data_IF_567082200871
#
_entry.id   IF_567082200871
#
_cell.length_a   1.000
_cell.length_b   1.000
_cell.length_c   1.000
_cell.angle_alpha   90.00
_cell.angle_beta   90.00
_cell.angle_gamma   90.00
#
_symmetry.space_group_name_H-M   'P 1'
#
loop_
_entity.id
_entity.type
_entity.pdbx_description
1 polymer ?
#
# COMPACT_ATOMS: atom_id res chain seq x y z
N UNK A 1 26.19 7.80 -9.92
CA UNK A 1 24.84 8.92 -9.82
C UNK A 1 24.01 7.87 -10.36
N UNK A 2 22.46 7.86 -9.56
CA UNK A 2 21.14 7.32 -10.18
C UNK A 2 20.40 7.65 -11.48
N UNK A 3 20.28 7.74 -12.36
CA UNK A 3 19.25 8.20 -13.67
C UNK A 3 17.93 8.96 -12.82
N UNK A 4 17.17 8.43 -12.38
CA UNK A 4 16.08 8.48 -11.25
C UNK A 4 16.46 9.47 -10.24
N UNK A 5 17.27 9.83 -9.68
CA UNK A 5 17.69 10.49 -8.47
C UNK A 5 17.59 11.82 -8.25
N UNK A 6 17.63 12.65 -9.74
CA UNK A 6 17.19 14.19 -9.62
C UNK A 6 16.06 14.32 -9.45
N UNK A 7 14.89 12.85 -10.44
CA UNK A 7 13.30 12.78 -10.39
C UNK A 7 13.13 12.93 -9.28
N UNK A 8 13.37 12.47 -8.05
CA UNK A 8 12.73 11.89 -6.52
C UNK A 8 13.32 13.40 -5.97
N UNK A 9 14.23 14.27 -6.26
CA UNK A 9 14.67 14.81 -5.17
C UNK A 9 13.67 15.92 -5.93
N UNK A 10 13.57 16.62 -7.61
CA UNK A 10 12.40 17.57 -7.72
C UNK A 10 11.15 16.99 -7.27
N UNK A 11 10.73 16.02 -7.11
CA UNK A 11 9.42 15.68 -6.50
C UNK A 11 8.88 15.90 -5.38
N UNK A 12 10.33 16.18 -4.48
CA UNK A 12 10.10 16.57 -3.10
C UNK A 12 11.04 17.36 -2.57
N UNK A 13 10.39 18.94 -3.26
CA UNK A 13 11.86 20.08 -2.72
C UNK A 13 11.93 20.39 -1.37
N UNK A 14 10.76 19.99 -0.84
CA UNK A 14 10.86 20.56 0.83
C UNK A 14 11.95 19.44 1.38
N UNK A 15 12.03 18.30 0.90
CA UNK A 15 13.10 17.76 1.49
C UNK A 15 14.27 17.53 1.12
N UNK A 16 14.67 18.38 0.02
CA UNK A 16 15.84 18.41 -0.82
C UNK A 16 17.14 18.51 0.58
N UNK A 17 17.10 18.91 1.64
CA UNK A 17 17.90 18.82 3.35
C UNK A 17 18.52 17.28 3.57
N UNK A 18 17.02 16.69 3.58
CA UNK A 18 17.12 15.64 4.03
C UNK A 18 17.57 14.57 2.99
N UNK A 19 17.33 14.68 2.12
CA UNK A 19 17.71 13.83 0.70
C UNK A 19 19.70 14.09 0.13
N UNK A 20 19.93 15.78 0.60
CA UNK A 20 21.08 15.68 0.72
C UNK A 20 22.10 15.09 1.53
N UNK A 21 21.56 14.37 2.81
CA UNK A 21 22.73 13.88 3.82
C UNK A 21 23.12 12.60 3.40
N UNK A 22 24.71 12.53 3.41
CA UNK A 22 25.49 11.73 3.04
C UNK A 22 24.55 9.97 3.19
N UNK A 23 25.07 9.47 2.47
CA UNK A 23 24.59 8.16 2.04
C UNK A 23 23.06 7.85 1.96
N UNK A 24 21.93 8.85 1.70
CA UNK A 24 21.17 8.84 1.87
C UNK A 24 20.45 8.48 0.08
N UNK A 25 21.00 8.89 -0.60
CA UNK A 25 21.08 8.12 -2.31
C UNK A 25 21.21 6.53 -2.09
N UNK A 26 22.20 6.33 -1.63
CA UNK A 26 23.00 5.20 -1.54
C UNK A 26 21.90 3.75 -0.50
N UNK A 27 21.19 4.28 0.20
CA UNK A 27 20.21 3.93 0.90
C UNK A 27 19.14 3.43 0.29
N UNK A 28 18.21 4.51 -0.57
CA UNK A 28 17.57 4.60 -1.27
C UNK A 28 17.53 3.77 -2.42
N UNK A 29 18.65 3.54 -3.26
CA UNK A 29 19.10 2.54 -4.13
C UNK A 29 19.19 1.41 -4.08
N UNK A 30 20.00 0.76 -2.64
CA UNK A 30 19.62 -0.19 -1.92
C UNK A 30 18.50 -0.95 -2.00
N UNK A 31 17.73 0.26 -1.65
CA UNK A 31 16.12 -0.49 -1.20
C UNK A 31 15.54 -0.77 -2.70
N UNK A 32 15.59 0.10 -3.56
CA UNK A 32 14.69 -0.27 -4.97
C UNK A 32 15.72 -1.55 -5.47
N UNK A 33 16.95 -1.48 -5.45
CA UNK A 33 17.37 -3.01 -5.83
C UNK A 33 16.98 -4.30 -5.14
N UNK A 34 17.09 -4.08 -3.79
CA UNK A 34 16.29 -4.97 -3.27
C UNK A 34 14.72 -5.53 -3.66
N UNK A 35 14.08 -4.48 -3.74
CA UNK A 35 12.82 -4.76 -4.25
C UNK A 35 12.52 -5.25 -5.13
N UNK A 36 13.27 -4.75 -6.61
CA UNK A 36 13.34 -5.34 -8.26
C UNK A 36 13.64 -6.56 -8.08
N UNK A 37 14.92 -7.41 -7.18
CA UNK A 37 15.26 -8.73 -7.28
C UNK A 37 14.24 -9.64 -6.22
N UNK A 38 13.57 -8.80 -5.59
CA UNK A 38 12.14 -9.21 -4.96
C UNK A 38 10.59 -9.46 -5.71
N UNK A 39 10.44 -8.70 -6.43
CA UNK A 39 9.59 -8.38 -7.08
C UNK A 39 10.11 -8.26 -8.85
N UNK A 40 10.88 -9.22 -9.44
CA UNK A 40 11.14 -9.14 -10.84
C UNK A 40 9.73 -8.76 -12.39
N UNK A 41 8.69 -9.36 -11.80
CA UNK A 41 7.63 -8.84 -12.61
C UNK A 41 6.91 -7.81 -12.49
N UNK A 42 7.62 -6.88 -11.26
CA UNK A 42 7.13 -5.51 -11.45
C UNK A 42 7.32 -4.77 -12.54
N UNK A 43 7.65 -4.73 -13.76
CA UNK A 43 8.51 -4.02 -14.66
C UNK A 43 8.00 -3.22 -15.27
N UNK A 44 6.42 -3.08 -15.27
CA UNK A 44 5.54 -1.84 -15.50
C UNK A 44 6.09 -0.68 -15.04
N UNK A 45 6.20 -0.61 -13.62
CA UNK A 45 6.83 0.37 -12.89
C UNK A 45 8.39 0.73 -12.92
N UNK A 46 8.82 1.83 -13.73
CA UNK A 46 9.90 1.91 -14.56
C UNK A 46 10.56 2.78 -12.91
N UNK A 47 11.83 2.49 -12.67
CA UNK A 47 12.46 3.12 -11.85
C UNK A 47 11.87 5.12 -11.50
N UNK A 48 12.15 5.54 -12.83
CA UNK A 48 11.38 7.05 -13.29
C UNK A 48 10.38 7.37 -12.05
N UNK A 49 9.27 6.72 -12.52
CA UNK A 49 8.16 6.39 -11.96
C UNK A 49 8.41 5.67 -10.65
N UNK A 50 8.41 5.33 -9.79
CA UNK A 50 8.92 4.57 -8.79
C UNK A 50 9.50 5.93 -7.89
N UNK A 51 10.39 6.71 -8.25
CA UNK A 51 11.41 7.84 -7.64
C UNK A 51 10.59 8.98 -7.56
N UNK A 52 9.73 9.20 -8.57
CA UNK A 52 8.68 10.34 -8.34
C UNK A 52 7.75 9.95 -7.62
N UNK A 53 7.10 8.81 -7.53
CA UNK A 53 5.79 8.47 -6.76
C UNK A 53 6.60 8.62 -5.16
N UNK A 54 7.53 7.68 -5.08
CA UNK A 54 8.67 8.01 -3.62
C UNK A 54 8.31 9.44 -3.38
N UNK A 55 9.15 10.65 -4.08
CA UNK A 55 9.20 12.08 -3.96
C UNK A 55 7.82 12.81 -3.31
N UNK A 56 6.95 12.48 -4.54
CA UNK A 56 5.62 13.16 -3.83
C UNK A 56 4.90 12.80 -2.61
N UNK A 57 5.29 11.47 -2.63
CA UNK A 57 4.80 10.96 -0.95
C UNK A 57 5.55 11.21 0.24
N UNK A 58 6.97 11.50 0.01
CA UNK A 58 8.01 12.66 0.75
C UNK A 58 7.63 13.54 1.17
N UNK A 59 7.13 14.49 -0.11
CA UNK A 59 6.70 15.76 0.39
C UNK A 59 5.45 15.87 1.15
N UNK A 60 4.36 14.96 1.13
CA UNK A 60 3.40 15.16 2.36
C UNK A 60 3.98 14.91 3.32
N UNK A 61 5.10 14.51 3.65
CA UNK A 61 5.54 14.00 5.02
C UNK A 61 5.93 15.48 6.23
N UNK A 62 5.52 15.11 7.33
CA UNK A 62 5.92 16.39 8.25
C UNK A 62 7.70 16.74 8.37
N UNK A 63 7.95 15.06 8.52
CA UNK A 63 9.29 15.19 9.23
C UNK A 63 10.13 14.20 8.00
N UNK A 64 10.35 14.78 7.06
CA UNK A 64 11.08 13.65 5.91
C UNK A 64 12.24 12.81 6.10
N UNK A 65 13.07 13.27 7.13
CA UNK A 65 14.11 12.86 7.47
C UNK A 65 13.52 11.73 8.31
N UNK A 66 12.86 12.10 9.03
CA UNK A 66 11.90 10.64 10.23
C UNK A 66 11.36 9.91 9.06
N UNK A 67 10.69 10.37 8.19
CA UNK A 67 10.13 9.64 7.00
C UNK A 67 10.90 8.52 6.31
N UNK A 68 12.16 9.20 5.66
CA UNK A 68 13.37 8.40 5.16
C UNK A 68 13.58 6.98 6.05
N UNK A 69 13.48 7.15 7.46
CA UNK A 69 14.18 5.87 8.15
C UNK A 69 13.46 4.74 8.32
N UNK A 70 11.94 5.08 7.89
CA UNK A 70 10.80 3.93 7.68
C UNK A 70 10.51 3.74 6.27
N UNK A 71 10.94 4.36 5.33
CA UNK A 71 10.79 4.14 3.74
C UNK A 71 10.77 2.44 3.82
N UNK A 72 9.90 1.88 3.21
CA UNK A 72 10.08 0.50 2.78
C UNK A 72 10.07 0.89 1.41
N UNK A 73 10.55 0.21 0.48
CA UNK A 73 10.60 0.29 -0.79
C UNK A 73 10.08 -0.83 -1.52
N UNK A 74 10.37 -2.05 -0.94
CA UNK A 74 9.72 -3.62 -0.80
C UNK A 74 7.93 -3.73 -0.95
N UNK A 75 7.14 -3.23 -0.22
CA UNK A 75 6.47 -2.70 0.39
C UNK A 75 5.58 -1.61 -0.97
N UNK A 76 6.09 -0.71 -0.72
CA UNK A 76 5.84 0.01 -1.87
C UNK A 76 5.73 0.16 -3.03
N UNK A 77 6.60 -0.47 -3.60
CA UNK A 77 6.62 -1.29 -5.00
C UNK A 77 5.89 -2.23 -5.24
N UNK A 78 5.61 -3.35 -4.35
CA UNK A 78 4.12 -4.21 -4.14
C UNK A 78 3.00 -3.86 -4.38
N UNK A 79 2.40 -2.79 -3.44
CA UNK A 79 1.72 -1.80 -3.50
C UNK A 79 0.88 -1.24 -4.42
N UNK A 80 2.09 -0.45 -5.20
CA UNK A 80 1.94 0.43 -6.35
C UNK A 80 1.93 -0.81 -7.66
N UNK A 81 2.48 -1.93 -7.40
CA UNK A 81 1.75 -3.01 -8.94
C UNK A 81 0.82 -3.53 -8.35
N UNK A 82 0.35 -3.83 -6.92
CA UNK A 82 -1.42 -3.88 -6.69
C UNK A 82 -2.32 -3.23 -7.91
N UNK A 83 -2.19 -1.77 -7.41
CA UNK A 83 -2.66 -0.71 -7.83
C UNK A 83 -2.91 -0.84 -9.39
N UNK A 84 -1.66 -1.65 -9.82
CA UNK A 84 -1.75 -1.77 -11.45
C UNK A 84 -3.24 -2.61 -12.30
N UNK A 85 -3.91 -3.40 -11.00
CA UNK A 85 -4.54 -4.33 -10.72
C UNK A 85 -4.40 -5.50 -11.52
N UNK A 86 -2.73 -5.97 -11.70
CA UNK A 86 -2.00 -6.96 -11.91
C UNK A 86 -2.12 -8.54 -10.90
N UNK A 87 -2.74 -9.67 -11.36
CA UNK A 87 -3.17 -10.41 -11.08
C UNK A 87 -1.97 -11.50 -10.27
N UNK A 88 -1.09 -11.39 -10.75
CA UNK A 88 0.35 -11.60 -10.25
C UNK A 88 0.89 -11.03 -8.60
N UNK A 89 0.65 -9.34 -8.81
CA UNK A 89 0.77 -8.25 -8.04
C UNK A 89 -0.46 -9.43 -6.42
N UNK A 90 -1.40 -8.72 -6.79
CA UNK A 90 -2.33 -9.34 -6.16
C UNK A 90 -2.14 -10.60 -5.46
N UNK A 91 -1.98 -11.68 -6.20
CA UNK A 91 -1.47 -13.52 -5.74
C UNK A 91 -0.27 -13.20 -4.46
N UNK A 92 0.71 -12.12 -4.73
CA UNK A 92 1.94 -12.06 -4.19
C UNK A 92 1.17 -11.22 -2.81
N UNK A 93 0.70 -10.21 -2.62
CA UNK A 93 0.00 -9.51 -1.70
C UNK A 93 -0.59 -10.34 -0.95
N UNK A 94 -1.75 -11.45 -1.32
CA UNK A 94 -2.24 -12.28 -0.69
C UNK A 94 -1.42 -13.55 0.41
N UNK A 95 -0.46 -13.95 -0.53
CA UNK A 95 0.26 -14.72 0.04
C UNK A 95 1.12 -13.96 1.16
N UNK A 96 1.76 -12.74 0.58
CA UNK A 96 2.54 -12.03 1.52
C UNK A 96 1.75 -11.81 3.02
N UNK A 97 0.32 -11.29 2.93
CA UNK A 97 -0.18 -11.06 3.86
C UNK A 97 -1.23 -11.89 4.43
N UNK A 98 -1.72 -13.10 4.20
CA UNK A 98 -2.69 -14.00 4.48
C UNK A 98 -3.11 -13.94 5.76
N UNK A 99 -1.51 -14.18 6.49
CA UNK A 99 -1.97 -13.97 8.05
C UNK A 99 -2.89 -13.34 8.93
N UNK A 100 -2.32 -12.00 8.00
CA UNK A 100 -2.98 -10.40 8.53
C UNK A 100 -4.16 -10.57 8.30
N UNK A 101 -4.72 -10.42 7.13
CA UNK A 101 -5.64 -11.21 6.56
C UNK A 101 -7.24 -11.86 7.16
N UNK A 102 -6.34 -12.76 7.48
CA UNK A 102 -7.10 -14.03 8.60
C UNK A 102 -7.27 -13.83 9.65
N UNK A 103 -6.38 -12.89 9.94
CA UNK A 103 -6.45 -12.54 11.43
C UNK A 103 -7.41 -10.92 12.24
N UNK A 104 -7.31 -10.12 10.73
CA UNK A 104 -9.06 -9.05 10.85
C UNK A 104 -10.08 -9.95 10.58
N UNK A 105 -10.20 -10.27 9.42
CA UNK A 105 -11.39 -11.62 9.62
C UNK A 105 -11.99 -12.65 10.23
N UNK A 106 -11.06 -13.07 11.57
CA UNK A 106 -11.57 -13.79 12.30
C UNK A 106 -12.20 -13.20 13.56
N UNK A 107 -12.19 -11.48 13.59
CA UNK A 107 -12.72 -11.07 14.02
C UNK A 107 -14.67 -10.54 14.19
N UNK A 108 -14.58 -11.04 12.85
CA UNK A 108 -16.33 -10.92 12.12
C UNK A 108 -16.60 -11.99 11.89
N UNK A 109 -16.48 -12.87 12.66
CA UNK A 109 -16.88 -14.56 12.74
C UNK A 109 -18.55 -14.70 12.97
N UNK A 110 -18.85 -13.72 13.68
CA UNK A 110 -20.17 -13.71 14.19
C UNK A 110 -21.42 -13.03 13.49
N UNK A 111 -20.89 -12.25 12.16
CA UNK A 111 -21.47 -11.50 11.43
C UNK A 111 -22.11 -12.79 10.08
N UNK A 112 -23.49 -12.82 9.78
CA UNK A 112 -24.14 -13.40 9.17
C UNK A 112 -23.32 -13.87 7.65
N UNK A 113 -22.16 -13.57 7.14
CA UNK A 113 -21.62 -13.29 6.30
C UNK A 113 -20.13 -14.46 6.05
N UNK A 114 -19.80 -14.86 5.30
CA UNK A 114 -19.16 -16.05 5.49
C UNK A 114 -17.64 -14.97 5.26
N UNK A 115 -16.36 -16.15 5.34
CA UNK A 115 -14.95 -15.29 5.66
C UNK A 115 -14.46 -14.99 4.38
N UNK A 116 -14.66 -16.04 3.61
CA UNK A 116 -15.15 -16.30 1.33
C UNK A 116 -15.54 -14.39 1.14
N UNK A 117 -16.61 -14.58 1.20
CA UNK A 117 -17.10 -13.40 1.27
C UNK A 117 -16.33 -11.88 1.86
N UNK A 118 -16.28 -11.96 2.84
CA UNK A 118 -15.78 -10.66 3.36
C UNK A 118 -14.27 -10.79 3.07
N UNK A 119 -13.51 -11.87 3.03
CA UNK A 119 -12.44 -11.50 1.73
C UNK A 119 -12.06 -10.80 0.67
N UNK A 120 -12.97 -11.69 -0.25
CA UNK A 120 -14.03 -11.11 -1.15
C UNK A 120 -13.90 -9.30 -1.43
N UNK A 121 -14.80 -9.37 -0.24
CA UNK A 121 -15.14 -7.85 -0.14
C UNK A 121 -14.08 -6.63 0.11
N UNK A 122 -12.78 -7.20 0.60
CA UNK A 122 -11.82 -6.63 1.45
C UNK A 122 -10.92 -6.67 -0.06
N UNK A 123 -10.70 -7.77 -0.81
CA UNK A 123 -9.88 -7.63 -2.54
C UNK A 123 -10.95 -6.52 -3.14
N UNK A 124 -12.13 -6.71 -3.36
CA UNK A 124 -12.80 -5.79 -4.28
C UNK A 124 -12.40 -4.20 -3.56
N UNK A 125 -12.32 -3.72 -2.01
CA UNK A 125 -11.64 -2.49 -1.74
C UNK A 125 -10.76 -1.97 -1.88
N UNK A 126 -9.76 -2.97 -1.96
CA UNK A 126 -7.94 -3.05 -2.04
C UNK A 126 -7.43 -2.95 -3.61
N UNK A 127 -8.21 -3.48 -3.91
CA UNK A 127 -7.68 -3.84 -5.73
C UNK A 127 -8.20 -2.89 -6.81
N UNK A 128 -9.52 -2.75 -6.69
CA UNK A 128 -10.79 -2.38 -7.39
C UNK A 128 -11.22 -0.48 -7.53
N UNK A 129 -10.66 0.00 -8.62
CA UNK A 129 -11.08 1.30 -8.78
C UNK A 129 -12.60 1.78 -8.64
N UNK A 130 -13.16 2.67 -7.50
CA UNK A 130 -14.59 2.81 -7.50
C UNK A 130 -14.71 4.21 -8.15
N UNK A 131 -15.89 4.31 -8.96
CA UNK A 131 -16.65 5.73 -9.56
C UNK A 131 -15.82 6.73 -9.04
N UNK A 132 -14.40 7.43 -9.74
CA UNK A 132 -13.78 8.88 -8.86
C UNK A 132 -12.93 8.39 -8.19
N UNK A 133 -12.26 7.04 -7.47
CA UNK A 133 -11.60 7.20 -6.34
C UNK A 133 -10.92 5.54 -7.18
N UNK A 134 -9.07 5.72 -6.81
CA UNK A 134 -8.51 4.98 -7.17
C UNK A 134 -8.41 3.77 -5.87
N UNK A 135 -7.77 2.27 -6.51
CA UNK A 135 -7.90 1.55 -5.84
C UNK A 135 -7.09 1.55 -4.39
N UNK A 136 -7.96 1.32 -3.20
CA UNK A 136 -7.27 1.51 -1.91
C UNK A 136 -6.12 1.46 -1.14
N UNK A 137 -5.27 0.32 -2.09
CA UNK A 137 -3.92 0.44 -1.87
C UNK A 137 -2.87 1.21 -2.09
N UNK A 138 -3.53 2.20 -2.96
CA UNK A 138 -2.30 3.05 -3.55
C UNK A 138 -2.47 4.62 -2.62
N UNK A 139 -3.28 4.26 -1.03
CA UNK A 139 -3.66 5.20 -0.31
C UNK A 139 -1.92 4.29 0.60
N UNK A 140 -1.36 3.66 0.21
CA UNK A 140 -0.05 3.55 1.23
C UNK A 140 0.96 4.48 0.78
N UNK A 141 1.74 4.95 1.66
CA UNK A 141 2.89 6.08 1.32
C UNK A 141 3.68 5.35 1.24
N UNK A 142 4.32 4.51 1.85
CA UNK A 142 5.30 3.27 1.45
C UNK A 142 6.85 4.14 2.99
N UNK A 143 5.75 4.66 3.57
CA UNK A 143 6.42 4.93 5.25
C UNK A 143 5.91 4.21 5.85
N UNK A 144 6.83 3.51 6.84
CA UNK A 144 6.27 2.72 7.71
C UNK A 144 5.48 1.28 6.91
N UNK A 145 5.38 0.22 8.27
CA UNK A 145 5.24 -1.20 7.25
C UNK A 145 3.72 -1.35 6.51
N UNK A 146 3.47 -2.18 5.54
CA UNK A 146 2.50 -2.25 4.85
C UNK A 146 1.35 -3.27 5.43
N UNK A 147 1.91 -3.70 6.58
CA UNK A 147 0.93 -4.31 7.27
C UNK A 147 0.61 -4.42 8.24
N UNK A 148 1.16 -2.92 9.00
CA UNK A 148 0.10 -2.39 9.86
C UNK A 148 -0.91 -1.34 9.20
N UNK A 149 -0.65 -0.34 7.88
CA UNK A 149 -1.52 -0.32 7.00
C UNK A 149 -2.72 -1.04 6.86
N UNK A 150 -2.41 -2.46 6.19
CA UNK A 150 -3.43 -3.33 5.83
C UNK A 150 -4.70 -3.54 6.72
N UNK A 151 -3.90 -3.52 7.91
CA UNK A 151 -4.50 -4.20 9.16
C UNK A 151 -5.59 -3.57 9.68
N UNK A 152 -5.45 -1.80 9.77
CA UNK A 152 -5.99 -0.47 10.19
C UNK A 152 -7.02 -0.54 8.51
N UNK A 153 -7.03 -0.55 7.45
CA UNK A 153 -7.81 -0.17 6.56
C UNK A 153 -8.25 -1.65 5.86
N UNK A 154 -8.18 -2.79 6.47
CA UNK A 154 -8.90 -3.88 6.21
C UNK A 154 -9.89 -4.23 7.48
N UNK A 155 -9.54 -3.75 8.63
CA UNK A 155 -10.69 -3.81 10.23
C UNK A 155 -11.67 -2.17 9.34
N UNK A 156 -11.42 -1.21 9.23
CA UNK A 156 -12.44 -0.62 8.64
C UNK A 156 -13.57 -0.77 7.66
N UNK A 157 -12.31 -1.55 6.63
CA UNK A 157 -13.36 -1.80 5.66
C UNK A 157 -14.46 -2.97 5.84
N UNK A 158 -14.04 -3.84 6.48
CA UNK A 158 -15.01 -4.74 7.44
C UNK A 158 -16.08 -4.06 8.63
N UNK A 159 -15.52 -3.16 9.17
CA UNK A 159 -16.78 -2.65 10.14
C UNK A 159 -17.64 -1.97 9.28
N UNK A 160 -17.42 -1.17 8.07
CA UNK A 160 -18.06 -0.12 7.23
C UNK A 160 -19.10 -1.82 6.92
N UNK A 161 -18.59 -3.13 6.11
CA UNK A 161 -19.72 -4.29 5.99
C UNK A 161 -20.43 -5.31 6.90
N UNK A 162 -19.87 -4.87 8.50
CA UNK A 162 -20.63 -5.04 9.20
C UNK A 162 -21.83 -4.45 10.25
N UNK A 163 -21.70 -2.80 9.77
CA UNK A 163 -22.72 -1.77 9.97
C UNK A 163 -23.74 -2.21 8.88
N UNK A 164 -23.83 -2.03 7.53
CA UNK A 164 -24.53 -2.70 6.09
C UNK A 164 -25.15 -3.83 6.41
N UNK A 165 -24.73 -4.65 7.12
CA UNK A 165 -25.35 -6.00 7.76
C UNK A 165 -26.53 -5.81 8.95
N UNK A 166 -26.08 -5.18 9.70
CA UNK A 166 -26.97 -4.83 10.60
C UNK A 166 -28.29 -4.13 10.43
N UNK A 167 -27.91 -3.20 9.21
CA UNK A 167 -28.84 -2.16 9.10
C UNK A 167 -30.03 -2.98 8.31
N UNK A 168 -29.91 -3.66 6.86
CA UNK A 168 -30.48 -4.80 6.35
C UNK A 168 -31.06 -5.94 6.79
N UNK A 169 -30.81 -6.06 8.54
CA UNK A 169 -31.27 -7.11 9.07
C UNK A 169 -32.26 -6.05 9.96
N UNK A 170 -32.04 -4.91 10.09
CA UNK A 170 -33.03 -4.45 10.79
C UNK A 170 -34.22 -3.74 9.64
N UNK A 171 -34.04 -3.95 8.85
CA UNK A 171 -35.11 -3.47 7.69
C UNK A 171 -36.11 -4.30 7.22
N UNK A 172 -35.67 -6.05 7.42
CA UNK A 172 -35.76 -7.18 6.86
C UNK A 172 -37.12 -7.49 7.91
N UNK A 173 -36.73 -6.85 9.17
CA UNK A 173 -37.94 -7.71 10.55
C UNK A 173 -38.67 -6.34 11.10
N UNK A 174 -38.91 -5.21 10.16
CA UNK A 174 -40.10 -4.01 9.83
C UNK A 174 -41.28 -4.47 8.74
#
# INVERSE_FOLDING_TARGET
MNAWWPKLVDAAPDARAALGERGVEDRIAAAIEAARDRFPDAHAITDDAFAVAVGERLATQKDPVAALARFRAEDLLLAQWCATGDHRAIAEFERVHRSDVDAVLSRFKRLSITGDELRQTLRIKLFVATSGRAPRISDYSGFGFLQNWLRVTALRALVDVARSERARKLEELL
#
